data_IF_319197168617
#
_entry.id   IF_319197168617
#
_cell.length_a   1.000
_cell.length_b   1.000
_cell.length_c   1.000
_cell.angle_alpha   90.00
_cell.angle_beta   90.00
_cell.angle_gamma   90.00
#
_symmetry.space_group_name_H-M   'P 1'
#
loop_
_entity.id
_entity.type
_entity.pdbx_description
1 polymer ?
#
# COMPACT_ATOMS: atom_id res chain seq x y z
N UNK A 1 -75.46 36.61 13.17
CA UNK A 1 -75.34 35.47 13.16
C UNK A 1 -73.63 35.16 14.01
N UNK A 2 -73.60 35.33 15.15
CA UNK A 2 -71.86 35.29 15.42
C UNK A 2 -71.66 33.54 15.23
N UNK A 3 -70.63 33.33 14.21
CA UNK A 3 -69.86 32.05 14.30
C UNK A 3 -69.89 31.75 15.55
N UNK A 4 -70.03 30.66 16.62
CA UNK A 4 -69.30 29.94 17.72
C UNK A 4 -68.40 29.43 17.65
N UNK A 5 -67.32 30.25 17.74
CA UNK A 5 -65.85 30.01 17.73
C UNK A 5 -65.81 28.84 18.47
N UNK A 6 -65.54 27.46 18.04
CA UNK A 6 -65.22 26.28 19.14
C UNK A 6 -63.70 26.58 19.56
N UNK A 7 -63.80 26.71 20.84
CA UNK A 7 -62.57 26.69 21.78
C UNK A 7 -61.83 25.73 22.60
N UNK A 8 -60.49 25.52 22.12
CA UNK A 8 -59.45 24.69 22.20
C UNK A 8 -59.79 24.88 24.22
N UNK A 9 -59.52 23.32 24.82
CA UNK A 9 -59.93 22.99 26.17
C UNK A 9 -58.45 23.21 26.79
N UNK A 10 -57.22 23.51 26.20
CA UNK A 10 -56.18 23.90 26.89
C UNK A 10 -55.49 24.74 26.81
N UNK A 11 -55.99 25.42 25.86
CA UNK A 11 -55.49 27.26 25.75
C UNK A 11 -56.19 28.40 25.63
N UNK A 12 -57.43 27.60 25.45
CA UNK A 12 -58.31 28.97 25.09
C UNK A 12 -58.86 29.73 23.67
N UNK A 13 -57.93 29.02 23.12
CA UNK A 13 -57.84 29.62 21.54
C UNK A 13 -58.93 28.50 20.51
N UNK A 14 -58.76 29.30 18.90
CA UNK A 14 -59.96 28.76 18.38
C UNK A 14 -59.01 27.16 18.00
N UNK A 15 -60.17 26.18 17.66
CA UNK A 15 -60.25 25.09 17.65
C UNK A 15 -61.32 24.67 16.49
N UNK A 16 -60.93 23.73 15.20
CA UNK A 16 -62.68 24.07 14.26
C UNK A 16 -63.13 23.20 15.03
N UNK A 17 -62.93 21.61 15.86
CA UNK A 17 -63.69 20.71 15.71
C UNK A 17 -64.15 20.74 17.84
N UNK A 18 -63.92 21.82 18.28
CA UNK A 18 -63.98 21.99 19.78
C UNK A 18 -62.90 21.09 20.37
N UNK A 19 -61.63 20.40 20.01
CA UNK A 19 -61.16 19.40 20.49
C UNK A 19 -60.06 20.20 21.33
N UNK A 20 -58.26 19.72 21.01
CA UNK A 20 -57.56 20.24 21.50
C UNK A 20 -57.27 20.63 20.03
N UNK A 21 -56.63 22.26 19.78
CA UNK A 21 -55.97 22.77 18.95
C UNK A 21 -55.02 22.26 18.27
N UNK A 22 -54.13 22.21 17.09
CA UNK A 22 -53.27 22.05 16.38
C UNK A 22 -52.01 22.24 17.25
N UNK A 23 -51.47 23.77 17.76
CA UNK A 23 -50.90 24.17 18.93
C UNK A 23 -50.49 23.03 20.00
N UNK A 24 -51.66 22.89 20.73
CA UNK A 24 -51.60 22.32 21.76
C UNK A 24 -51.54 20.79 21.63
N UNK A 25 -51.96 20.00 20.04
CA UNK A 25 -51.43 18.70 19.42
C UNK A 25 -50.05 18.38 19.50
N UNK A 26 -49.36 19.52 19.14
CA UNK A 26 -47.70 19.85 19.05
C UNK A 26 -47.25 19.89 20.12
N UNK A 27 -47.47 20.36 21.00
CA UNK A 27 -46.97 20.25 22.22
C UNK A 27 -46.79 19.11 23.12
N UNK A 28 -47.26 18.37 22.61
CA UNK A 28 -47.97 16.98 23.60
C UNK A 28 -46.72 15.93 22.85
N UNK A 29 -46.56 16.63 21.35
CA UNK A 29 -45.39 15.21 20.78
C UNK A 29 -44.05 15.44 21.15
N UNK A 30 -43.57 14.22 21.57
CA UNK A 30 -42.10 14.30 21.85
C UNK A 30 -41.22 13.75 20.38
N UNK A 31 -41.19 15.20 19.82
CA UNK A 31 -40.94 15.55 18.06
C UNK A 31 -39.43 14.87 17.76
N UNK A 32 -38.66 14.81 18.99
CA UNK A 32 -37.35 15.02 18.70
C UNK A 32 -36.83 14.29 19.75
N UNK A 33 -36.03 13.36 20.05
CA UNK A 33 -34.86 12.84 20.95
C UNK A 33 -33.60 12.54 20.62
N UNK A 34 -32.56 12.68 21.14
CA UNK A 34 -31.38 12.55 21.07
C UNK A 34 -30.49 11.27 22.01
N UNK A 35 -29.69 10.55 21.48
CA UNK A 35 -28.93 9.60 22.39
C UNK A 35 -27.84 10.61 23.43
N UNK A 36 -27.91 10.32 24.48
CA UNK A 36 -26.73 11.06 25.60
C UNK A 36 -25.42 10.90 25.24
N UNK A 37 -25.26 9.83 25.12
CA UNK A 37 -23.66 9.62 24.05
C UNK A 37 -23.55 8.80 23.22
N UNK A 38 -22.69 9.09 22.77
CA UNK A 38 -21.72 8.44 21.36
C UNK A 38 -20.70 7.90 21.77
N UNK A 39 -19.85 7.15 20.86
CA UNK A 39 -18.78 6.36 20.89
C UNK A 39 -18.72 6.54 19.49
N UNK A 40 -16.88 7.13 19.72
CA UNK A 40 -16.20 7.34 18.17
C UNK A 40 -14.67 6.77 18.80
N UNK A 41 -14.48 5.18 18.07
CA UNK A 41 -13.85 4.23 18.30
C UNK A 41 -12.59 4.66 17.51
N UNK A 42 -11.11 4.61 17.35
CA UNK A 42 -10.32 5.30 16.23
C UNK A 42 -8.63 4.04 16.69
N UNK A 43 -8.39 3.23 15.94
CA UNK A 43 -7.05 2.72 16.26
C UNK A 43 -5.68 3.58 16.61
N UNK A 44 -5.17 4.07 17.23
CA UNK A 44 -4.43 4.70 18.03
C UNK A 44 -3.43 4.12 16.79
N UNK A 45 -3.03 2.84 15.91
CA UNK A 45 -1.51 2.87 15.33
C UNK A 45 -1.87 2.79 13.78
N UNK A 46 -3.19 3.28 13.64
CA UNK A 46 -3.26 4.13 11.96
C UNK A 46 -4.52 4.88 11.48
N UNK A 47 -4.86 5.36 12.97
CA UNK A 47 -5.74 5.97 12.59
C UNK A 47 -7.35 5.87 11.83
N UNK A 48 -7.46 4.43 11.40
CA UNK A 48 -8.95 4.15 11.10
C UNK A 48 -9.56 4.03 12.13
N UNK A 49 -11.01 4.30 12.08
CA UNK A 49 -12.27 4.24 12.79
C UNK A 49 -13.07 3.09 12.48
N UNK A 50 -14.11 2.95 13.60
CA UNK A 50 -14.77 1.55 13.39
C UNK A 50 -16.47 2.43 13.85
N UNK A 51 -17.29 1.46 12.59
CA UNK A 51 -18.76 1.63 12.44
C UNK A 51 -19.11 0.44 12.10
N UNK A 52 -20.18 0.27 12.71
CA UNK A 52 -21.48 -1.25 12.69
C UNK A 52 -20.58 -2.38 13.24
N UNK A 53 -19.60 -2.14 13.88
CA UNK A 53 -18.25 -3.48 13.81
C UNK A 53 -16.89 -3.92 12.90
N UNK A 54 -17.03 -3.00 11.61
CA UNK A 54 -16.46 -2.87 10.82
C UNK A 54 -14.93 -1.65 10.91
N UNK A 55 -14.23 -1.74 10.13
CA UNK A 55 -13.10 -0.60 10.27
C UNK A 55 -12.84 -0.28 9.08
N UNK A 56 -12.71 1.14 9.33
CA UNK A 56 -12.55 1.92 7.67
C UNK A 56 -11.02 2.56 7.95
N UNK A 57 -10.58 2.48 6.53
CA UNK A 57 -9.08 3.21 6.58
C UNK A 57 -9.26 4.99 5.94
N UNK A 58 -10.65 4.99 5.75
CA UNK A 58 -10.52 6.24 4.91
C UNK A 58 -10.67 7.43 6.02
N UNK A 59 -9.44 8.21 5.66
CA UNK A 59 -8.68 9.79 6.37
C UNK A 59 -10.11 10.08 6.07
N UNK A 60 -10.91 10.85 7.47
CA UNK A 60 -11.72 12.01 7.68
C UNK A 60 -11.32 12.37 8.54
N UNK A 61 -11.52 14.30 8.85
CA UNK A 61 -11.30 14.92 9.90
C UNK A 61 -12.13 14.37 10.88
N UNK A 62 -11.73 14.58 11.58
CA UNK A 62 -12.51 14.32 13.87
C UNK A 62 -13.66 14.93 13.09
N UNK A 63 -13.95 16.45 13.31
CA UNK A 63 -15.16 16.73 13.06
C UNK A 63 -16.04 16.84 12.30
N UNK A 64 -15.54 16.10 11.06
CA UNK A 64 -16.27 14.95 10.15
C UNK A 64 -17.60 14.15 10.73
N UNK A 65 -16.56 12.99 11.08
CA UNK A 65 -16.82 11.61 11.68
C UNK A 65 -17.73 12.10 12.79
N UNK A 66 -17.34 13.19 13.95
CA UNK A 66 -18.75 13.34 14.93
C UNK A 66 -19.94 14.19 14.23
N UNK A 67 -19.52 15.02 13.23
CA UNK A 67 -20.95 15.19 12.80
C UNK A 67 -22.07 14.26 12.43
N UNK A 68 -21.21 13.70 11.23
CA UNK A 68 -22.06 12.05 10.92
C UNK A 68 -22.56 11.50 11.85
N UNK A 69 -22.00 11.21 13.23
CA UNK A 69 -22.15 10.60 14.76
C UNK A 69 -23.19 11.00 15.07
N UNK A 70 -23.25 12.63 15.18
CA UNK A 70 -24.28 12.93 16.25
C UNK A 70 -25.90 13.45 15.08
N UNK A 71 -25.55 13.31 13.98
CA UNK A 71 -26.96 13.31 13.36
C UNK A 71 -27.28 12.21 13.20
N UNK A 72 -26.87 10.86 12.82
CA UNK A 72 -27.48 9.52 13.32
C UNK A 72 -28.15 9.47 14.70
N UNK A 73 -27.36 9.84 15.80
CA UNK A 73 -28.25 9.98 17.28
C UNK A 73 -29.08 10.92 17.44
N UNK A 74 -29.62 11.75 16.39
CA UNK A 74 -30.43 12.58 16.62
C UNK A 74 -31.68 11.80 16.10
N UNK A 75 -32.89 11.60 16.73
CA UNK A 75 -34.21 10.50 15.90
C UNK A 75 -35.33 12.04 16.14
N UNK A 76 -36.12 12.05 14.95
CA UNK A 76 -37.25 12.89 14.82
C UNK A 76 -38.17 11.55 14.57
N UNK A 77 -39.40 12.27 15.10
CA UNK A 77 -40.77 11.88 14.88
C UNK A 77 -40.97 12.00 13.15
N UNK A 78 -41.63 10.95 12.98
CA UNK A 78 -41.79 10.82 11.37
C UNK A 78 -42.89 11.57 10.43
N UNK A 79 -43.87 12.52 11.60
CA UNK A 79 -44.71 13.72 11.00
C UNK A 79 -43.49 15.06 10.84
N UNK A 80 -42.32 14.95 11.09
CA UNK A 80 -41.50 16.08 10.76
C UNK A 80 -41.03 16.47 9.50
N UNK A 81 -41.18 17.32 9.34
CA UNK A 81 -41.01 18.38 8.04
C UNK A 81 -39.87 18.97 8.22
N UNK A 82 -39.13 19.28 6.91
CA UNK A 82 -37.79 20.13 6.69
C UNK A 82 -37.03 20.45 8.03
N UNK A 83 -36.66 19.90 8.77
CA UNK A 83 -35.70 19.62 9.16
C UNK A 83 -34.41 20.40 8.99
N UNK A 84 -34.04 21.46 9.67
CA UNK A 84 -32.69 22.16 9.69
C UNK A 84 -32.06 22.06 10.93
N UNK A 85 -30.64 21.66 10.99
CA UNK A 85 -29.51 21.49 11.94
C UNK A 85 -28.51 22.53 12.24
N UNK A 86 -28.64 22.96 13.06
CA UNK A 86 -27.51 24.08 13.55
C UNK A 86 -26.73 22.89 14.85
N UNK A 87 -25.49 22.94 14.66
CA UNK A 87 -24.18 21.91 15.47
C UNK A 87 -23.10 22.76 16.15
N UNK A 88 -22.89 22.82 16.82
CA UNK A 88 -21.43 23.09 17.34
C UNK A 88 -20.94 21.94 18.73
N UNK A 89 -19.62 21.70 18.30
CA UNK A 89 -18.90 20.80 19.04
C UNK A 89 -17.53 21.40 19.42
N UNK A 90 -17.77 21.25 21.17
CA UNK A 90 -16.64 21.81 21.72
C UNK A 90 -16.03 20.51 22.64
N UNK A 91 -14.64 20.58 22.31
CA UNK A 91 -13.66 19.94 23.04
C UNK A 91 -13.26 20.14 25.00
N UNK A 92 -14.31 18.80 25.41
CA UNK A 92 -14.01 19.62 26.80
C UNK A 92 -12.68 18.39 27.31
N UNK A 93 -11.97 17.63 26.37
CA UNK A 93 -10.53 17.11 26.75
C UNK A 93 -10.62 16.26 25.75
N UNK A 94 -9.11 16.11 25.28
CA UNK A 94 -8.61 15.04 24.40
C UNK A 94 -9.84 13.67 24.09
N UNK A 95 -10.05 13.36 24.66
CA UNK A 95 -11.13 11.67 24.91
C UNK A 95 -12.47 12.05 25.31
N UNK A 96 -12.89 13.46 25.40
CA UNK A 96 -14.37 13.92 25.28
C UNK A 96 -14.74 15.09 24.54
N UNK A 97 -15.91 15.20 24.02
CA UNK A 97 -16.68 16.46 23.17
C UNK A 97 -17.59 16.37 23.59
N UNK A 98 -18.85 17.65 24.05
CA UNK A 98 -19.86 17.77 24.01
C UNK A 98 -20.40 18.22 22.50
N UNK A 99 -21.19 17.74 21.85
CA UNK A 99 -22.18 18.57 20.81
C UNK A 99 -23.38 19.78 21.78
N UNK A 100 -23.90 20.34 21.18
CA UNK A 100 -24.63 21.41 21.34
C UNK A 100 -25.26 21.30 20.09
N UNK A 101 -26.72 20.64 20.01
CA UNK A 101 -27.53 20.67 18.34
C UNK A 101 -28.65 21.02 19.12
N UNK A 102 -29.40 22.37 18.06
CA UNK A 102 -30.10 22.81 17.77
C UNK A 102 -31.23 22.54 16.46
N UNK A 103 -32.34 21.92 16.16
CA UNK A 103 -33.19 21.45 15.31
C UNK A 103 -34.30 22.45 15.37
N UNK A 104 -34.43 23.03 14.20
CA UNK A 104 -35.80 23.83 13.69
C UNK A 104 -36.62 23.15 12.69
N UNK A 105 -37.79 22.60 12.96
CA UNK A 105 -38.49 22.09 11.57
C UNK A 105 -40.31 22.11 12.11
N UNK A 106 -40.94 22.03 11.44
CA UNK A 106 -42.26 21.80 10.94
C UNK A 106 -43.42 20.96 11.17
N UNK A 107 -43.86 20.80 11.90
CA UNK A 107 -44.97 19.94 12.21
C UNK A 107 -46.59 20.40 12.15
N UNK A 108 -47.18 19.57 10.73
CA UNK A 108 -48.39 20.41 10.45
C UNK A 108 -48.82 21.65 10.66
N UNK A 109 -47.65 22.55 9.74
CA UNK A 109 -47.23 23.80 9.24
C UNK A 109 -46.88 24.87 10.78
N UNK A 110 -47.08 24.33 11.87
CA UNK A 110 -46.36 24.80 13.06
C UNK A 110 -44.97 24.78 13.20
N UNK A 111 -44.23 25.79 13.21
CA UNK A 111 -42.87 25.72 13.45
C UNK A 111 -42.80 25.26 14.61
N UNK A 112 -41.68 24.01 14.99
CA UNK A 112 -41.09 23.93 16.60
C UNK A 112 -39.72 23.89 16.47
N UNK A 113 -38.89 24.39 17.42
CA UNK A 113 -37.83 24.23 17.95
C UNK A 113 -37.68 23.74 18.76
N UNK A 114 -36.38 22.75 19.39
CA UNK A 114 -35.70 21.81 19.86
C UNK A 114 -33.91 21.77 19.99
N UNK A 115 -33.71 21.70 21.34
CA UNK A 115 -32.25 21.35 21.35
C UNK A 115 -31.71 20.15 22.39
N UNK A 116 -30.76 19.74 21.87
CA UNK A 116 -30.11 18.84 23.03
C UNK A 116 -28.67 18.48 22.88
N UNK A 117 -28.07 18.15 24.54
CA UNK A 117 -26.56 17.89 24.08
C UNK A 117 -26.27 16.60 24.31
N UNK A 118 -25.39 16.14 23.32
CA UNK A 118 -24.46 15.17 23.30
C UNK A 118 -23.45 14.90 23.59
N UNK A 119 -22.82 13.82 24.61
CA UNK A 119 -21.49 13.77 24.54
C UNK A 119 -20.77 13.03 23.79
N UNK A 120 -19.98 12.89 23.77
CA UNK A 120 -19.02 12.66 22.44
C UNK A 120 -17.73 11.76 23.13
N UNK A 121 -17.63 10.38 23.03
CA UNK A 121 -16.28 9.66 23.80
C UNK A 121 -15.40 9.41 22.60
N UNK A 122 -14.20 9.33 22.78
CA UNK A 122 -13.34 9.52 22.00
C UNK A 122 -12.60 8.25 22.68
N UNK A 123 -12.78 6.43 21.98
CA UNK A 123 -12.11 5.60 22.56
C UNK A 123 -10.98 5.26 21.70
N UNK A 124 -9.88 4.73 22.01
CA UNK A 124 -8.71 3.87 21.25
C UNK A 124 -9.09 2.55 21.54
N UNK A 125 -9.06 1.36 20.60
CA UNK A 125 -8.95 0.15 20.16
C UNK A 125 -8.48 -0.15 19.32
N UNK A 126 -7.25 -0.90 19.22
CA UNK A 126 -6.43 -2.23 17.96
C UNK A 126 -7.38 -2.10 17.26
N UNK A 127 -6.89 -1.69 15.93
CA UNK A 127 -7.85 -2.63 14.95
C UNK A 127 -7.18 -3.96 14.45
N UNK A 128 -8.12 -5.06 13.84
CA UNK A 128 -8.13 -6.19 13.34
C UNK A 128 -6.26 -6.43 13.00
N UNK A 129 -6.33 -5.60 11.78
CA UNK A 129 -4.80 -5.28 10.68
C UNK A 129 -3.80 -4.83 11.79
N UNK A 130 -3.71 -3.94 12.83
CA UNK A 130 -2.81 -3.78 13.74
C UNK A 130 -2.56 -4.73 14.70
N UNK A 131 -3.47 -5.30 15.16
CA UNK A 131 -3.41 -6.25 16.17
C UNK A 131 -2.82 -7.67 15.55
N UNK A 132 -3.55 -8.07 14.64
CA UNK A 132 -2.75 -9.05 13.68
C UNK A 132 -1.45 -8.63 13.72
N UNK A 133 -0.60 -7.56 12.93
CA UNK A 133 0.89 -6.95 12.64
C UNK A 133 1.81 -6.98 13.83
N UNK A 134 1.00 -6.45 15.06
CA UNK A 134 1.97 -6.48 16.35
C UNK A 134 1.98 -7.98 17.24
N UNK A 135 1.24 -9.17 16.50
CA UNK A 135 1.18 -10.30 17.04
C UNK A 135 1.97 -11.04 16.24
N UNK A 136 2.83 -10.42 15.42
CA UNK A 136 3.64 -11.50 14.58
C UNK A 136 2.61 -12.77 13.54
N UNK A 137 1.68 -12.07 13.25
CA UNK A 137 0.64 -13.30 12.66
C UNK A 137 1.13 -12.65 10.80
N UNK A 138 1.13 -14.44 10.44
CA UNK A 138 1.47 -14.52 8.64
C UNK A 138 0.94 -15.30 8.39
N UNK A 139 0.02 -15.26 6.94
CA UNK A 139 -0.23 -16.37 6.01
C UNK A 139 1.00 -17.05 5.05
N UNK A 140 1.53 -16.01 4.72
CA UNK A 140 2.34 -16.60 3.80
C UNK A 140 3.51 -15.85 3.79
N UNK A 141 4.67 -16.26 3.19
CA UNK A 141 6.46 -16.00 3.21
C UNK A 141 6.59 -15.89 2.13
N UNK A 142 6.73 -14.39 1.12
CA UNK A 142 7.38 -14.57 -0.38
C UNK A 142 9.00 -14.80 -0.23
N UNK A 143 9.75 -15.73 -0.94
CA UNK A 143 10.66 -15.76 -0.81
C UNK A 143 11.60 -15.82 -2.53
N UNK A 144 12.25 -14.56 -2.26
CA UNK A 144 12.87 -14.49 -4.19
C UNK A 144 14.26 -15.09 -3.51
N UNK A 145 14.61 -15.64 -4.64
CA UNK A 145 16.07 -15.83 -4.75
C UNK A 145 16.16 -15.65 -6.16
N UNK A 146 17.40 -15.94 -6.54
CA UNK A 146 18.30 -16.28 -8.11
C UNK A 146 18.73 -17.44 -8.42
N UNK A 147 18.71 -17.79 -9.58
CA UNK A 147 19.64 -19.31 -10.08
C UNK A 147 20.81 -19.17 -9.76
N UNK A 148 21.66 -19.64 -9.50
CA UNK A 148 22.85 -19.78 -9.71
C UNK A 148 23.61 -18.52 -9.63
N UNK A 149 23.15 -17.71 -9.28
CA UNK A 149 23.84 -16.51 -8.83
C UNK A 149 22.79 -15.78 -7.33
N UNK A 150 23.43 -14.38 -7.17
CA UNK A 150 22.75 -13.53 -6.27
C UNK A 150 21.19 -12.92 -6.62
N UNK A 151 20.76 -12.51 -6.44
CA UNK A 151 19.49 -11.32 -6.73
C UNK A 151 20.61 -10.23 -6.91
N UNK A 152 20.22 -9.15 -7.74
CA UNK A 152 21.00 -8.29 -8.03
C UNK A 152 19.92 -6.91 -7.40
N UNK A 153 20.97 -6.34 -6.77
CA UNK A 153 20.20 -4.83 -5.91
C UNK A 153 19.07 -4.71 -6.34
N UNK A 154 18.98 -4.10 -7.83
CA UNK A 154 17.87 -3.59 -8.36
C UNK A 154 17.00 -4.27 -8.32
N UNK A 155 16.95 -5.93 -8.42
CA UNK A 155 15.99 -7.13 -8.36
C UNK A 155 15.31 -6.94 -7.23
N UNK A 156 16.30 -7.00 -6.09
CA UNK A 156 15.53 -6.63 -4.69
C UNK A 156 14.67 -5.30 -4.50
N UNK A 157 15.34 -4.56 -5.23
CA UNK A 157 14.27 -3.42 -4.62
C UNK A 157 13.12 -3.56 -5.77
N UNK A 158 13.01 -3.74 -6.88
CA UNK A 158 11.94 -3.96 -7.53
C UNK A 158 10.87 -4.94 -6.90
N UNK A 159 11.34 -6.10 -6.50
CA UNK A 159 10.54 -7.20 -5.53
C UNK A 159 9.83 -6.36 -4.73
N UNK A 160 10.37 -5.53 -3.98
CA UNK A 160 9.76 -4.43 -2.40
C UNK A 160 9.00 -3.88 -3.00
N UNK A 161 9.19 -3.23 -4.10
CA UNK A 161 8.60 -2.39 -4.54
C UNK A 161 6.93 -3.00 -5.08
N UNK A 162 7.30 -3.82 -6.35
CA UNK A 162 6.24 -4.96 -6.03
C UNK A 162 5.17 -5.14 -4.95
N UNK A 163 5.98 -5.39 -3.95
CA UNK A 163 4.92 -6.03 -2.83
C UNK A 163 4.23 -4.80 -1.84
N UNK A 164 4.66 -3.90 -2.08
CA UNK A 164 4.53 -2.28 -1.33
C UNK A 164 3.00 -2.10 -2.59
N UNK A 165 3.22 -2.13 -3.67
CA UNK A 165 2.44 -1.48 -4.74
C UNK A 165 1.20 -2.91 -4.63
N UNK A 166 1.41 -3.73 -4.38
CA UNK A 166 0.53 -4.87 -4.54
C UNK A 166 -0.13 -4.64 -2.60
N UNK A 167 0.47 -4.62 -2.02
CA UNK A 167 -0.58 -4.05 -0.31
C UNK A 167 -1.22 -2.86 -0.61
N UNK A 168 -0.45 -1.73 -1.52
CA UNK A 168 -1.72 -0.85 -1.49
C UNK A 168 -2.70 -0.73 -2.38
N UNK A 169 -2.76 -1.49 -3.49
CA UNK A 169 -3.92 -1.93 -4.05
C UNK A 169 -4.87 -3.19 -3.73
N UNK A 170 -4.52 -4.09 -3.04
CA UNK A 170 -5.04 -4.91 -2.21
C UNK A 170 -6.09 -3.97 -0.93
N UNK A 171 -5.49 -3.07 -0.47
CA UNK A 171 -5.93 -2.05 0.91
C UNK A 171 -7.54 -1.31 0.54
N UNK A 172 -6.92 -0.83 -0.96
CA UNK A 172 -7.90 0.03 -1.28
C UNK A 172 -9.31 -0.34 -2.29
N UNK A 173 -8.94 -1.75 -2.44
CA UNK A 173 -9.45 -2.82 -2.79
C UNK A 173 -10.78 -3.07 -1.87
N UNK A 174 -10.55 -2.94 -0.75
CA UNK A 174 -11.36 -3.27 0.59
C UNK A 174 -10.75 -4.36 1.54
N UNK A 175 -9.58 -5.19 0.94
CA UNK A 175 -8.79 -6.24 1.70
C UNK A 175 -7.97 -5.59 2.53
N UNK A 176 -8.58 -5.14 3.61
CA UNK A 176 -7.76 -4.36 4.57
C UNK A 176 -6.85 -5.41 5.46
N UNK A 177 -6.88 -7.07 5.29
CA UNK A 177 -5.83 -7.76 6.74
C UNK A 177 -4.77 -8.68 5.40
N UNK A 178 -5.07 -7.48 3.84
CA UNK A 178 -3.94 -8.23 3.38
C UNK A 178 -2.74 -7.27 3.66
N UNK A 179 -1.84 -7.50 4.46
CA UNK A 179 -0.46 -6.48 4.90
C UNK A 179 0.51 -7.39 4.71
N UNK A 180 2.03 -6.19 4.53
CA UNK A 180 3.08 -6.66 4.68
C UNK A 180 3.97 -6.74 6.22
N UNK A 181 3.63 -8.19 6.81
CA UNK A 181 4.31 -8.09 8.31
C UNK A 181 5.68 -7.99 9.17
N UNK A 182 6.57 -7.81 7.66
CA UNK A 182 8.39 -7.81 7.46
C UNK A 182 8.78 -7.63 6.26
N UNK A 183 9.41 -6.92 5.66
CA UNK A 183 10.72 -7.69 4.74
C UNK A 183 11.60 -7.79 5.18
N UNK A 184 12.78 -9.00 4.80
CA UNK A 184 14.03 -9.05 5.37
C UNK A 184 14.50 -9.56 4.12
N UNK A 185 15.68 -8.60 3.79
CA UNK A 185 16.56 -8.24 3.33
C UNK A 185 18.02 -9.07 3.75
N UNK A 186 18.39 -10.53 2.99
CA UNK A 186 19.74 -11.11 3.18
C UNK A 186 20.87 -11.37 1.72
N UNK A 187 21.69 -11.49 2.23
CA UNK A 187 23.00 -11.60 0.87
C UNK A 187 22.34 -12.97 -0.13
N UNK A 188 21.40 -13.45 0.51
CA UNK A 188 20.94 -14.73 -0.57
C UNK A 188 19.55 -14.39 -1.41
N UNK A 189 19.14 -13.04 -0.83
CA UNK A 189 17.96 -12.48 -1.86
C UNK A 189 17.12 -11.78 -0.24
N UNK A 190 15.19 -11.48 -0.42
CA UNK A 190 14.61 -11.01 0.24
C UNK A 190 13.53 -11.91 0.74
N UNK A 191 13.30 -11.67 2.07
CA UNK A 191 12.46 -12.81 2.66
C UNK A 191 10.98 -11.84 2.47
N UNK A 192 9.40 -11.73 2.24
CA UNK A 192 8.52 -10.79 2.38
C UNK A 192 7.68 -11.36 3.21
N UNK A 193 6.87 -11.39 4.67
CA UNK A 193 6.18 -12.22 5.06
C UNK A 193 4.60 -11.18 5.66
N UNK A 194 3.79 -12.27 4.77
CA UNK A 194 2.71 -11.68 4.19
C UNK A 194 1.77 -11.85 5.12
N UNK A 195 0.37 -11.20 5.28
CA UNK A 195 -0.93 -11.19 6.31
C UNK A 195 -1.89 -12.40 5.47
N UNK A 196 -2.13 -11.97 4.20
CA UNK A 196 -2.98 -12.75 3.36
C UNK A 196 -2.27 -13.73 2.21
N UNK A 197 -3.01 -15.10 2.21
CA UNK A 197 -2.62 -15.92 1.25
C UNK A 197 -2.71 -15.05 -0.17
N UNK A 198 -3.40 -14.31 -1.07
CA UNK A 198 -4.04 -13.83 -2.07
C UNK A 198 -2.65 -12.84 -2.33
N UNK A 199 -2.21 -12.11 -0.99
CA UNK A 199 -1.26 -11.13 -1.21
C UNK A 199 -0.33 -11.84 -1.87
N UNK A 200 0.09 -12.64 -1.03
CA UNK A 200 1.42 -13.76 -1.16
C UNK A 200 1.43 -14.50 -2.72
N UNK A 201 0.47 -14.92 -2.91
CA UNK A 201 0.24 -15.17 -4.63
C UNK A 201 0.33 -14.01 -5.65
N UNK A 202 -0.11 -12.84 -5.42
CA UNK A 202 -0.20 -11.73 -6.47
C UNK A 202 1.28 -11.01 -6.51
N UNK A 203 2.01 -10.74 -5.07
CA UNK A 203 3.73 -10.54 -5.15
C UNK A 203 4.28 -11.67 -5.55
N UNK A 204 4.01 -12.52 -5.76
CA UNK A 204 4.93 -13.52 -6.08
C UNK A 204 4.71 -13.92 -7.65
N UNK A 205 3.62 -13.39 -8.49
CA UNK A 205 3.20 -13.63 -9.45
C UNK A 205 3.54 -12.19 -10.42
N UNK A 206 3.54 -11.16 -9.81
CA UNK A 206 4.03 -10.13 -10.08
C UNK A 206 5.48 -9.86 -10.21
N UNK A 207 5.85 -10.24 -9.49
CA UNK A 207 7.78 -10.27 -9.45
C UNK A 207 7.82 -11.28 -10.32
N UNK A 208 7.40 -12.47 -10.53
CA UNK A 208 7.83 -13.98 -12.00
C UNK A 208 7.17 -12.89 -13.15
N UNK A 209 6.48 -11.84 -13.50
CA UNK A 209 5.59 -11.01 -14.68
C UNK A 209 7.42 -10.02 -14.94
N UNK A 210 7.13 -9.54 -14.13
CA UNK A 210 8.23 -7.96 -13.85
C UNK A 210 9.96 -8.98 -14.39
N UNK A 211 10.04 -9.50 -13.21
CA UNK A 211 11.75 -9.90 -13.52
C UNK A 211 12.05 -11.42 -14.23
N UNK A 212 11.10 -12.11 -14.80
CA UNK A 212 11.21 -13.44 -15.43
C UNK A 212 11.12 -14.71 -14.10
N UNK A 213 11.21 -15.74 -14.66
CA UNK A 213 11.57 -16.78 -13.49
C UNK A 213 10.52 -17.51 -13.67
N UNK A 214 10.56 -18.29 -12.21
CA UNK A 214 9.05 -19.14 -11.73
C UNK A 214 9.26 -18.83 -9.80
N UNK A 215 7.60 -19.70 -9.85
CA UNK A 215 7.82 -19.75 -8.41
C UNK A 215 6.96 -20.81 -8.16
N UNK A 216 7.27 -21.44 -7.16
CA UNK A 216 6.54 -22.45 -6.49
C UNK A 216 6.13 -22.71 -4.90
N UNK A 217 4.89 -23.14 -4.88
CA UNK A 217 3.93 -23.09 -3.45
C UNK A 217 4.29 -24.11 -2.44
N UNK A 218 4.84 -24.19 -1.22
CA UNK A 218 4.76 -25.19 -0.40
C UNK A 218 3.92 -24.97 1.15
N UNK A 219 2.55 -25.26 0.64
CA UNK A 219 1.76 -25.33 2.14
C UNK A 219 1.92 -25.86 3.28
N UNK A 220 2.02 -25.56 4.43
CA UNK A 220 2.26 -26.35 5.47
C UNK A 220 0.98 -26.29 6.39
N UNK A 221 0.21 -27.45 6.92
CA UNK A 221 -1.11 -26.89 7.66
C UNK A 221 -0.36 -26.40 8.60
N UNK A 222 -1.23 -25.96 9.63
CA UNK A 222 -1.01 -25.13 11.19
C UNK A 222 -2.22 -25.77 11.97
N UNK A 223 -3.14 -25.70 11.46
CA UNK A 223 -4.71 -26.22 12.06
C UNK A 223 -5.80 -26.18 11.67
N UNK A 224 -6.53 -26.35 11.99
CA UNK A 224 -8.22 -26.32 11.84
C UNK A 224 -9.01 -25.52 12.54
N UNK A 225 -9.74 -24.44 11.89
CA UNK A 225 -10.55 -23.44 12.44
C UNK A 225 -12.33 -23.73 11.66
N UNK A 226 -13.01 -23.63 12.92
CA UNK A 226 -14.25 -24.24 12.58
C UNK A 226 -14.50 -25.39 11.28
N UNK A 227 -13.65 -25.74 11.01
CA UNK A 227 -14.22 -27.17 10.08
C UNK A 227 -13.08 -26.79 9.01
N UNK A 228 -12.63 -25.95 8.73
CA UNK A 228 -11.51 -25.51 7.87
C UNK A 228 -9.75 -25.53 7.90
N UNK A 229 -9.54 -26.42 7.12
CA UNK A 229 -7.74 -26.66 7.29
C UNK A 229 -7.58 -25.34 7.53
N UNK A 230 -6.32 -24.14 7.82
CA UNK A 230 -5.70 -23.59 8.26
C UNK A 230 -4.04 -23.49 7.90
N UNK A 231 -3.45 -22.88 6.72
CA UNK A 231 -2.18 -23.19 5.94
C UNK A 231 -1.32 -21.87 6.11
N UNK A 232 -0.11 -22.38 6.19
CA UNK A 232 1.03 -21.40 5.92
C UNK A 232 1.75 -21.69 4.54
N UNK A 233 1.75 -20.70 4.21
CA UNK A 233 2.18 -20.80 2.43
C UNK A 233 3.45 -20.09 2.31
N UNK A 234 4.75 -21.07 1.75
CA UNK A 234 5.86 -20.15 1.37
C UNK A 234 6.09 -20.43 -0.11
N UNK A 235 6.21 -19.18 -0.80
CA UNK A 235 6.37 -18.79 -1.99
C UNK A 235 7.51 -18.67 -2.40
N UNK A 236 8.26 -19.69 -3.10
CA UNK A 236 9.39 -19.61 -3.35
C UNK A 236 9.58 -18.96 -5.08
N UNK A 237 9.97 -17.89 -4.72
CA UNK A 237 9.98 -17.23 -6.51
C UNK A 237 11.84 -17.57 -6.58
N UNK A 238 11.96 -17.85 -7.90
CA UNK A 238 13.19 -18.11 -8.22
C UNK A 238 13.33 -17.46 -9.67
N UNK A 239 14.37 -16.39 -9.66
CA UNK A 239 14.64 -15.45 -10.78
C UNK A 239 15.68 -16.38 -11.89
N UNK A 240 15.51 -15.49 -12.74
CA UNK A 240 16.20 -16.17 -13.71
C UNK A 240 18.44 -16.07 -13.68
N UNK A 241 19.09 -17.06 -14.18
CA UNK A 241 20.37 -17.68 -13.90
C UNK A 241 20.68 -16.05 -15.16
N UNK A 242 19.86 -15.66 -15.66
CA UNK A 242 20.95 -14.76 -17.01
C UNK A 242 19.41 -13.53 -17.22
N UNK A 243 19.45 -12.44 -16.68
CA UNK A 243 18.70 -11.15 -17.21
C UNK A 243 19.31 -10.42 -18.48
N UNK A 244 18.33 -9.37 -18.68
CA UNK A 244 18.83 -8.42 -19.74
C UNK A 244 19.64 -7.61 -18.92
N UNK A 245 20.61 -7.12 -19.99
CA UNK A 245 22.06 -6.16 -19.81
C UNK A 245 23.21 -6.80 -18.54
N UNK A 246 23.23 -8.58 -18.53
CA UNK A 246 23.84 -9.33 -18.16
C UNK A 246 25.18 -9.76 -18.83
N UNK A 247 26.39 -9.37 -18.40
CA UNK A 247 27.57 -9.06 -19.27
C UNK A 247 27.67 -10.95 -18.86
N UNK A 248 28.13 -11.57 -20.19
CA UNK A 248 28.77 -13.23 -20.30
C UNK A 248 29.85 -13.42 -20.61
N UNK A 249 30.71 -14.53 -20.50
CA UNK A 249 31.98 -14.88 -20.93
C UNK A 249 31.98 -16.08 -21.67
N UNK A 250 32.14 -16.16 -23.44
CA UNK A 250 31.69 -17.12 -23.78
C UNK A 250 32.90 -17.38 -24.92
N UNK A 251 33.11 -18.73 -25.02
CA UNK A 251 34.65 -18.38 -25.91
C UNK A 251 35.64 -17.56 -26.01
N UNK A 252 36.07 -17.09 -24.56
CA UNK A 252 37.05 -16.22 -24.40
C UNK A 252 36.47 -14.79 -24.99
N UNK A 253 35.58 -14.71 -25.07
CA UNK A 253 34.92 -13.05 -25.76
C UNK A 253 33.39 -12.94 -24.72
N UNK A 254 33.75 -11.28 -24.31
CA UNK A 254 32.68 -10.73 -23.47
C UNK A 254 31.28 -10.54 -24.34
N UNK A 255 30.02 -10.54 -23.77
CA UNK A 255 28.70 -10.40 -24.18
C UNK A 255 27.73 -10.08 -23.69
N UNK A 256 26.97 -9.03 -23.98
CA UNK A 256 25.65 -8.38 -23.00
C UNK A 256 24.83 -9.28 -23.89
N UNK A 257 24.04 -9.40 -22.63
CA UNK A 257 22.81 -10.58 -22.77
C UNK A 257 21.79 -9.13 -23.31
N UNK A 258 20.72 -9.68 -24.18
CA UNK A 258 19.89 -8.61 -25.13
C UNK A 258 18.26 -9.08 -24.34
N UNK A 259 18.39 -10.46 -24.64
CA UNK A 259 17.46 -11.60 -24.38
C UNK A 259 17.44 -12.96 -23.93
N UNK A 260 17.16 -13.68 -23.03
CA UNK A 260 16.86 -14.59 -22.34
C UNK A 260 15.52 -15.59 -23.17
N UNK A 261 15.06 -16.21 -23.79
CA UNK A 261 14.33 -17.14 -23.96
C UNK A 261 14.48 -19.04 -23.91
N UNK A 262 13.76 -19.09 -22.82
CA UNK A 262 13.87 -20.68 -22.34
C UNK A 262 15.35 -21.03 -22.14
N UNK A 263 16.00 -21.64 -23.10
CA UNK A 263 17.23 -22.24 -22.80
C UNK A 263 18.71 -21.68 -23.79
N UNK A 264 18.22 -20.60 -24.62
CA UNK A 264 18.32 -19.49 -25.57
C UNK A 264 19.03 -18.29 -24.82
N UNK A 265 20.09 -17.61 -25.19
CA UNK A 265 20.30 -16.01 -24.75
C UNK A 265 21.37 -15.41 -26.25
N UNK A 266 20.24 -14.56 -26.22
CA UNK A 266 20.71 -13.57 -27.23
C UNK A 266 21.67 -12.79 -26.93
N UNK A 267 22.83 -12.57 -27.21
CA UNK A 267 23.78 -11.45 -26.36
C UNK A 267 24.40 -10.51 -27.75
N UNK A 268 25.17 -9.13 -27.68
CA UNK A 268 25.84 -8.58 -28.59
C UNK A 268 26.92 -8.89 -27.95
N UNK A 269 28.02 -9.65 -28.69
CA UNK A 269 29.50 -9.58 -28.42
C UNK A 269 29.76 -8.05 -28.23
N UNK A 270 30.68 -7.86 -27.55
CA UNK A 270 31.39 -6.64 -27.19
C UNK A 270 32.48 -6.11 -28.13
N UNK A 271 33.10 -6.60 -28.69
CA UNK A 271 33.95 -6.58 -29.92
C UNK A 271 33.54 -5.97 -30.81
N UNK A 272 32.32 -7.28 -32.00
CA UNK A 272 32.26 -6.89 -32.84
C UNK A 272 31.27 -6.32 -33.00
N UNK A 273 30.51 -6.00 -31.90
CA UNK A 273 28.85 -5.69 -32.07
C UNK A 273 28.02 -6.31 -32.74
N UNK A 274 28.40 -7.80 -32.79
CA UNK A 274 27.36 -8.51 -33.95
C UNK A 274 26.18 -9.51 -32.69
N UNK A 275 25.06 -9.00 -32.93
CA UNK A 275 24.45 -9.89 -32.48
C UNK A 275 24.50 -11.68 -33.00
N UNK A 276 24.56 -12.41 -31.93
CA UNK A 276 24.07 -13.95 -31.82
C UNK A 276 23.37 -14.31 -30.74
N UNK A 277 22.97 -15.69 -30.80
CA UNK A 277 22.43 -16.14 -30.14
C UNK A 277 23.20 -17.67 -29.55
N UNK A 278 23.03 -18.29 -28.62
CA UNK A 278 23.55 -19.49 -27.86
C UNK A 278 23.19 -20.26 -27.07
N UNK A 279 23.20 -21.65 -26.69
CA UNK A 279 22.59 -22.05 -25.26
C UNK A 279 22.77 -21.36 -24.30
N UNK A 280 22.10 -21.45 -23.25
CA UNK A 280 22.62 -21.13 -21.68
C UNK A 280 23.76 -22.03 -21.26
N UNK A 281 24.04 -23.07 -21.50
CA UNK A 281 25.08 -24.63 -20.77
C UNK A 281 26.24 -23.83 -21.83
N UNK A 282 26.41 -23.03 -22.66
CA UNK A 282 27.64 -22.43 -23.52
C UNK A 282 27.86 -21.52 -22.77
N UNK A 283 27.35 -20.77 -22.42
CA UNK A 283 28.46 -19.62 -21.39
C UNK A 283 29.17 -19.91 -19.77
N UNK A 284 30.69 -19.87 -20.08
CA UNK A 284 31.14 -20.02 -19.44
C UNK A 284 31.35 -19.37 -18.17
N UNK A 285 30.71 -18.54 -18.04
CA UNK A 285 30.77 -17.31 -16.83
C UNK A 285 29.94 -15.86 -17.18
N UNK A 286 29.01 -15.77 -15.90
CA UNK A 286 28.24 -14.82 -15.46
C UNK A 286 29.52 -13.47 -14.82
N UNK A 287 29.62 -12.61 -15.57
CA UNK A 287 30.69 -11.43 -15.19
C UNK A 287 30.08 -10.48 -13.97
N UNK A 288 28.62 -10.13 -14.32
CA UNK A 288 27.69 -9.31 -13.56
C UNK A 288 26.70 -8.53 -14.14
N UNK A 289 25.82 -7.79 -13.79
CA UNK A 289 24.72 -6.58 -14.42
C UNK A 289 25.73 -5.75 -15.22
N UNK A 290 25.27 -4.93 -16.03
CA UNK A 290 25.77 -3.75 -16.70
C UNK A 290 25.01 -2.22 -15.79
N UNK A 291 24.68 -2.89 -14.94
CA UNK A 291 23.43 -1.60 -14.19
C UNK A 291 24.57 -1.63 -12.54
N UNK A 292 25.81 -2.40 -12.55
CA UNK A 292 26.65 -2.52 -11.41
C UNK A 292 27.59 -1.54 -12.07
N UNK A 293 27.93 -1.71 -13.26
CA UNK A 293 29.32 -0.71 -13.69
C UNK A 293 29.85 0.03 -13.21
N UNK A 294 30.76 0.27 -12.80
CA UNK A 294 31.42 1.63 -12.10
C UNK A 294 31.90 2.96 -13.45
N UNK A 295 31.80 3.98 -12.90
CA UNK A 295 32.37 4.79 -13.99
C UNK A 295 33.48 5.24 -13.55
N UNK A 296 34.42 5.47 -14.53
CA UNK A 296 36.11 6.03 -14.22
C UNK A 296 36.68 6.63 -14.94
N UNK A 297 37.27 7.40 -14.51
CA UNK A 297 38.41 8.27 -15.70
C UNK A 297 39.77 7.80 -16.62
N UNK A 298 39.94 8.15 -17.58
CA UNK A 298 40.63 7.49 -18.12
C UNK A 298 41.90 8.59 -17.83
N UNK A 299 42.82 8.17 -17.22
CA UNK A 299 43.87 9.68 -17.51
C UNK A 299 44.67 9.37 -18.48
N UNK A 300 45.01 7.87 -19.12
CA UNK A 300 45.94 7.91 -20.15
C UNK A 300 45.37 6.68 -21.29
N UNK A 301 45.75 6.46 -22.28
CA UNK A 301 45.87 5.51 -23.56
C UNK A 301 47.33 5.31 -23.83
N UNK A 302 47.66 4.43 -24.23
CA UNK A 302 48.66 4.00 -25.07
C UNK A 302 48.82 2.70 -25.71
N UNK A 303 48.23 3.17 -27.01
CA UNK A 303 47.52 2.13 -27.95
C UNK A 303 46.56 1.40 -27.20
N UNK A 304 46.41 0.13 -27.07
CA UNK A 304 45.45 -0.82 -26.75
C UNK A 304 45.54 -1.23 -25.22
N UNK A 305 46.39 0.21 -24.70
CA UNK A 305 46.10 -0.04 -23.15
C UNK A 305 45.66 1.52 -22.77
N UNK A 306 44.55 1.45 -21.47
CA UNK A 306 44.21 2.41 -20.71
C UNK A 306 44.59 2.52 -19.36
N UNK A 307 45.06 3.66 -19.09
CA UNK A 307 44.65 3.63 -17.44
C UNK A 307 43.70 4.70 -16.96
N UNK A 308 43.35 3.88 -16.00
CA UNK A 308 41.98 3.93 -15.61
C UNK A 308 41.99 4.44 -13.90
N UNK A 309 41.57 5.91 -13.83
CA UNK A 309 41.86 6.19 -12.35
C UNK A 309 40.46 5.43 -11.48
N UNK A 310 40.87 4.69 -10.27
CA UNK A 310 40.12 4.16 -9.38
C UNK A 310 40.03 4.85 -8.60
N UNK A 311 38.47 4.95 -8.43
CA UNK A 311 38.21 6.17 -7.59
C UNK A 311 38.58 6.57 -6.37
N UNK A 312 38.20 4.97 -5.10
CA UNK A 312 38.32 4.17 -3.51
C UNK A 312 39.71 4.34 -3.72
N UNK A 313 40.75 4.00 -4.40
CA UNK A 313 42.22 4.03 -4.02
C UNK A 313 42.87 5.52 -4.82
N UNK A 314 42.44 6.11 -5.48
CA UNK A 314 43.32 7.06 -6.03
C UNK A 314 44.16 6.29 -7.21
N UNK A 315 44.44 5.19 -7.50
CA UNK A 315 45.38 4.60 -8.08
C UNK A 315 45.22 4.34 -9.70
N UNK A 316 46.40 5.05 -10.60
CA UNK A 316 45.56 4.37 -11.84
C UNK A 316 45.71 2.68 -11.59
N UNK A 317 45.06 1.95 -12.71
CA UNK A 317 45.10 0.81 -13.00
C UNK A 317 45.32 0.69 -14.63
N UNK A 318 46.14 0.22 -15.03
CA UNK A 318 46.57 -0.20 -16.43
C UNK A 318 45.68 -1.63 -17.14
N UNK A 319 44.74 -1.59 -18.11
CA UNK A 319 43.59 -2.12 -18.66
C UNK A 319 44.14 -2.16 -20.26
N UNK A 320 43.76 -3.89 -20.88
CA UNK A 320 43.94 -3.81 -22.05
C UNK A 320 42.47 -3.33 -22.50
N UNK A 321 42.34 -2.66 -23.38
CA UNK A 321 41.08 -2.45 -23.86
C UNK A 321 41.18 -3.41 -25.62
N UNK A 322 40.29 -4.00 -25.82
CA UNK A 322 39.56 -4.78 -26.76
C UNK A 322 38.88 -3.64 -27.55
N UNK A 323 37.97 -3.27 -26.90
CA UNK A 323 37.19 -2.22 -27.85
C UNK A 323 38.37 -1.28 -28.83
N UNK A 324 37.85 -1.26 -29.91
CA UNK A 324 38.34 -0.36 -31.08
C UNK A 324 37.59 1.28 -31.07
N UNK A 325 37.30 1.31 -29.79
CA UNK A 325 36.06 2.76 -29.78
C UNK A 325 37.69 3.58 -29.43
N UNK A 326 37.34 4.73 -30.27
CA UNK A 326 38.57 6.16 -29.64
C UNK A 326 38.17 6.96 -28.32
N UNK A 327 38.55 5.54 -27.14
CA UNK A 327 39.00 6.65 -26.14
C UNK A 327 40.09 7.45 -25.98
N UNK A 328 39.86 8.30 -25.07
CA UNK A 328 40.45 9.78 -25.24
C UNK A 328 40.68 10.11 -23.66
N UNK A 329 42.23 10.38 -23.23
CA UNK A 329 42.37 11.15 -21.89
C UNK A 329 41.60 12.14 -21.16
N UNK A 330 40.89 12.03 -20.08
CA UNK A 330 40.05 12.85 -19.00
C UNK A 330 38.26 12.46 -19.77
N UNK A 331 38.30 11.18 -20.47
CA UNK A 331 36.81 11.18 -20.80
C UNK A 331 36.24 9.65 -19.18
N UNK A 332 35.54 9.86 -19.20
CA UNK A 332 34.97 8.98 -18.26
C UNK A 332 34.08 7.83 -19.19
N UNK A 333 33.93 6.84 -18.63
CA UNK A 333 33.97 5.41 -19.22
C UNK A 333 33.30 4.91 -18.12
N UNK A 334 32.31 3.67 -18.43
CA UNK A 334 31.72 2.74 -17.43
C UNK A 334 32.51 1.49 -17.38
N UNK A 335 32.92 0.87 -16.61
CA UNK A 335 33.66 -0.43 -16.80
C UNK A 335 33.14 -1.43 -15.85
N UNK A 336 33.07 -2.42 -16.20
CA UNK A 336 33.09 -3.76 -15.55
C UNK A 336 34.53 -4.46 -14.97
N UNK A 337 34.68 -5.30 -13.76
CA UNK A 337 35.70 -6.18 -12.91
C UNK A 337 35.61 -7.50 -13.92
N UNK A 338 36.66 -8.11 -14.11
CA UNK A 338 36.79 -9.43 -14.29
C UNK A 338 38.14 -9.70 -13.99
N UNK A 339 38.13 -10.54 -12.15
CA UNK A 339 39.39 -10.36 -11.97
C UNK A 339 40.50 -9.42 -12.08
N UNK A 340 41.70 -9.61 -12.67
CA UNK A 340 42.74 -8.39 -13.03
C UNK A 340 42.18 -7.85 -14.32
N UNK A 341 41.11 -8.34 -15.16
CA UNK A 341 40.44 -7.63 -16.67
C UNK A 341 39.68 -6.26 -16.47
N UNK A 342 39.41 -5.53 -17.35
CA UNK A 342 38.62 -4.51 -17.20
C UNK A 342 37.96 -4.57 -18.57
N UNK A 343 36.78 -4.71 -18.72
CA UNK A 343 35.79 -4.65 -19.85
C UNK A 343 35.15 -3.14 -19.68
N UNK A 344 35.54 -2.77 -20.66
CA UNK A 344 34.97 -1.26 -21.40
C UNK A 344 33.45 -1.64 -21.44
N UNK A 345 32.58 -0.80 -21.48
CA UNK A 345 31.18 -0.79 -21.52
C UNK A 345 30.43 -0.11 -21.93
N UNK A 346 29.92 0.47 -22.62
CA UNK A 346 29.59 1.52 -23.49
C UNK A 346 30.35 1.78 -25.09
#
# INVERSE_FOLDING_TARGET
MRIKENICPRCGGPSPDGGICARCRVDQIQWMECDPRIFVIECPSCGAWKEAGAWSDLYRERADIATERILRAIHLDPGVESPEFDMRIEDISPNRSRASCAVSASILDIPVQGSCSIEIVWQKEQCDRCSRMSGSYYEGVVQVRAKGRKPYPFEIATAAGIAQETEDALQEGGERLSFISRMDESRDGLDITVGSQRMGQEISSNIVRRLGGRFTTHPKLIGEKAGRQVYRITYSVRLPKYTREDIILLGGRYGEVIAVDKENIRYRDLFSGAIRTVKENSVERLIGNLRDAESVMIVFRDGDMIGVLEPASGKTIECQIHHSSPLCAGQEIRIMRDGIDLIVIG
#
